data_IF_101957601167
#
_entry.id   IF_101957601167
#
_cell.length_a   1.000
_cell.length_b   1.000
_cell.length_c   1.000
_cell.angle_alpha   90.00
_cell.angle_beta   90.00
_cell.angle_gamma   90.00
#
_symmetry.space_group_name_H-M   'P 1'
#
loop_
_entity.id
_entity.type
_entity.pdbx_description
1 polymer ?
#
# COMPACT_ATOMS: atom_id res chain seq x y z
N UNK A 1 -37.37 -7.55 8.04
CA UNK A 1 -35.70 -7.37 9.01
C UNK A 1 -34.87 -8.16 8.64
N UNK A 2 -33.69 -7.89 8.01
CA UNK A 2 -32.89 -7.98 6.99
C UNK A 2 -31.71 -8.59 8.25
N UNK A 3 -31.25 -10.11 8.25
CA UNK A 3 -30.42 -10.23 8.90
C UNK A 3 -29.31 -10.60 8.36
N UNK A 4 -28.21 -9.48 8.74
CA UNK A 4 -26.66 -9.65 8.41
C UNK A 4 -26.17 -10.99 8.58
N UNK A 5 -26.06 -12.14 7.70
CA UNK A 5 -25.11 -12.89 7.73
C UNK A 5 -23.38 -12.76 7.62
N UNK A 6 -23.18 -12.30 9.06
CA UNK A 6 -21.06 -12.49 9.01
C UNK A 6 -20.98 -13.98 8.20
N UNK A 7 -20.20 -13.47 7.62
CA UNK A 7 -19.34 -15.08 7.11
C UNK A 7 -18.47 -15.01 7.78
N UNK A 8 -18.15 -16.31 8.42
CA UNK A 8 -17.13 -16.88 8.99
C UNK A 8 -15.39 -17.13 8.17
N UNK A 9 -15.12 -15.71 8.13
CA UNK A 9 -13.54 -15.44 7.28
C UNK A 9 -12.68 -16.03 8.48
N UNK A 10 -12.12 -16.92 8.84
CA UNK A 10 -11.43 -16.95 10.16
C UNK A 10 -10.13 -15.35 10.42
N UNK A 11 -10.70 -13.93 10.85
CA UNK A 11 -10.37 -13.87 11.08
C UNK A 11 -8.70 -13.56 12.17
N UNK A 12 -8.02 -13.63 11.52
CA UNK A 12 -6.71 -13.55 12.20
C UNK A 12 -6.84 -12.37 12.81
N UNK A 13 -6.79 -12.34 14.32
CA UNK A 13 -6.50 -11.02 14.93
C UNK A 13 -5.30 -10.54 15.21
N UNK A 14 -4.28 -11.37 14.49
CA UNK A 14 -2.82 -10.42 14.75
C UNK A 14 -2.32 -9.98 13.34
N UNK A 15 -2.62 -8.73 13.41
CA UNK A 15 -1.73 -7.64 12.37
C UNK A 15 -0.64 -8.51 11.91
N UNK A 16 0.10 -8.93 10.41
CA UNK A 16 1.30 -9.80 10.55
C UNK A 16 2.93 -8.97 10.57
N UNK A 17 3.68 -9.47 11.13
CA UNK A 17 5.19 -8.49 11.07
C UNK A 17 5.36 -9.06 9.86
N UNK A 18 6.18 -7.31 10.10
CA UNK A 18 6.84 -7.03 8.57
C UNK A 18 8.41 -7.01 8.95
N UNK A 19 9.38 -7.60 8.07
CA UNK A 19 10.68 -7.42 8.09
C UNK A 19 11.17 -7.23 7.29
N UNK A 20 11.97 -6.28 7.44
CA UNK A 20 13.33 -6.05 5.85
C UNK A 20 14.60 -7.15 6.31
N UNK A 21 14.92 -7.87 5.62
CA UNK A 21 15.92 -8.94 5.31
C UNK A 21 16.33 -8.67 3.73
N UNK A 22 17.33 -9.40 3.76
CA UNK A 22 17.44 -9.84 2.02
C UNK A 22 17.19 -11.04 1.61
N UNK A 23 17.52 -10.95 0.14
CA UNK A 23 17.71 -12.22 -0.51
C UNK A 23 18.86 -12.36 -0.17
N UNK A 24 18.68 -13.79 -0.82
CA UNK A 24 19.74 -15.33 -0.34
C UNK A 24 20.70 -15.34 -1.84
N UNK A 25 19.89 -15.09 -3.28
CA UNK A 25 20.68 -14.93 -4.49
C UNK A 25 21.33 -13.65 -4.42
N UNK A 26 20.33 -12.29 -4.73
CA UNK A 26 21.05 -10.94 -4.70
C UNK A 26 21.52 -10.33 -3.72
N UNK A 27 21.32 -10.47 -2.57
CA UNK A 27 21.58 -9.86 -1.90
C UNK A 27 21.35 -8.64 -1.60
N UNK A 28 20.15 -8.65 -2.49
CA UNK A 28 19.15 -6.98 -2.33
C UNK A 28 17.94 -7.08 -1.06
N UNK A 29 17.86 -6.07 -1.03
CA UNK A 29 16.71 -5.69 0.31
C UNK A 29 15.18 -6.42 0.03
N UNK A 30 14.75 -6.71 0.83
CA UNK A 30 13.51 -7.78 0.54
C UNK A 30 12.44 -7.29 2.14
N UNK A 31 11.28 -7.27 1.67
CA UNK A 31 10.19 -6.86 2.54
C UNK A 31 9.54 -7.93 2.82
N UNK A 32 9.56 -8.96 3.81
CA UNK A 32 8.81 -10.13 4.51
C UNK A 32 7.67 -9.46 5.32
N UNK A 33 6.73 -10.50 4.89
CA UNK A 33 5.58 -10.48 5.70
C UNK A 33 5.31 -11.77 6.09
N UNK A 34 5.21 -11.89 7.61
CA UNK A 34 5.14 -13.33 8.35
C UNK A 34 3.76 -14.02 7.81
N UNK A 35 3.74 -15.59 7.67
CA UNK A 35 2.77 -16.39 7.26
C UNK A 35 2.24 -16.90 8.70
N UNK A 36 0.85 -17.27 8.69
CA UNK A 36 0.73 -18.25 9.86
C UNK A 36 1.35 -19.57 9.76
N UNK A 37 2.16 -19.67 8.56
CA UNK A 37 2.98 -21.47 8.87
C UNK A 37 3.97 -20.78 8.98
N UNK A 38 4.54 -19.80 9.76
CA UNK A 38 5.74 -19.60 9.83
C UNK A 38 7.05 -19.01 9.10
N UNK A 39 6.65 -19.07 8.15
CA UNK A 39 7.50 -18.45 6.82
C UNK A 39 7.32 -17.09 6.35
N UNK A 40 7.59 -16.63 6.01
CA UNK A 40 7.99 -15.02 5.20
C UNK A 40 7.36 -15.32 3.45
N UNK A 41 6.72 -14.44 3.54
CA UNK A 41 6.46 -13.75 1.91
C UNK A 41 6.82 -12.72 1.69
N UNK A 42 8.02 -12.63 0.59
CA UNK A 42 9.20 -11.76 0.20
C UNK A 42 8.53 -10.76 -0.82
N UNK A 43 8.55 -9.52 -0.72
CA UNK A 43 8.20 -8.76 -2.13
C UNK A 43 9.72 -7.84 -2.31
N UNK A 44 9.57 -7.03 -3.47
CA UNK A 44 10.67 -6.78 -4.05
C UNK A 44 9.77 -4.99 -4.22
N UNK A 45 10.70 -4.15 -4.32
CA UNK A 45 10.21 -2.80 -5.08
C UNK A 45 10.28 -2.58 -6.49
N UNK A 46 9.11 -2.54 -7.40
CA UNK A 46 9.05 -2.34 -8.46
C UNK A 46 9.30 -0.31 -8.48
N UNK A 47 10.15 0.10 -8.75
CA UNK A 47 10.16 1.53 -9.67
C UNK A 47 9.38 2.32 -10.21
N UNK A 48 9.60 1.20 -11.89
CA UNK A 48 8.28 2.06 -12.24
C UNK A 48 7.20 1.87 -12.11
N UNK A 49 6.58 0.59 -12.16
CA UNK A 49 4.84 0.64 -11.44
C UNK A 49 4.96 1.40 -10.26
N UNK A 50 6.12 2.00 -9.63
CA UNK A 50 5.84 1.94 -8.28
C UNK A 50 4.70 1.35 -6.92
N UNK A 51 4.93 0.22 -6.88
CA UNK A 51 4.56 -0.84 -6.30
C UNK A 51 5.81 -1.59 -5.74
N UNK A 52 4.89 -2.33 -4.51
CA UNK A 52 5.39 -3.81 -3.93
C UNK A 52 5.35 -4.76 -4.74
N UNK A 53 5.60 -5.99 -5.13
CA UNK A 53 5.62 -6.64 -6.18
C UNK A 53 6.27 -8.27 -5.47
N UNK A 54 5.53 -9.15 -5.60
CA UNK A 54 6.07 -10.46 -4.84
C UNK A 54 7.56 -11.07 -5.54
N UNK A 55 8.45 -10.97 -4.77
CA UNK A 55 9.88 -11.39 -5.28
C UNK A 55 9.92 -12.86 -6.08
N UNK A 56 10.48 -12.65 -6.68
CA UNK A 56 10.48 -13.64 -7.86
C UNK A 56 12.18 -14.46 -7.64
N UNK A 57 12.24 -15.22 -6.57
CA UNK A 57 13.38 -15.67 -6.48
C UNK A 57 13.24 -17.21 -5.79
N UNK A 58 13.87 -17.98 -5.78
CA UNK A 58 14.65 -19.76 -5.29
C UNK A 58 14.03 -19.31 -3.29
N UNK A 59 14.25 -18.13 -2.86
CA UNK A 59 14.35 -17.56 -1.90
C UNK A 59 12.73 -17.49 -1.70
N UNK A 60 11.93 -17.36 -2.04
CA UNK A 60 10.24 -17.34 -1.86
C UNK A 60 9.79 -18.25 -1.81
N UNK A 61 9.05 -18.46 -0.04
CA UNK A 61 8.21 -19.06 0.41
C UNK A 61 7.48 -19.86 -0.64
N UNK A 62 7.67 -21.40 -0.66
CA UNK A 62 7.03 -22.51 -1.64
C UNK A 62 5.73 -22.88 -1.14
N UNK A 63 4.60 -22.83 -1.71
CA UNK A 63 3.75 -23.28 -1.51
C UNK A 63 3.33 -24.47 -1.63
N UNK A 64 2.74 -25.42 -1.05
CA UNK A 64 2.32 -26.42 -0.82
C UNK A 64 0.46 -26.79 -0.47
N UNK A 65 0.00 -27.98 -1.46
CA UNK A 65 -1.20 -28.36 -1.03
C UNK A 65 -1.65 -28.34 0.67
N UNK A 66 -0.89 -28.31 1.38
CA UNK A 66 -1.25 -28.11 2.48
C UNK A 66 -1.46 -26.33 3.33
N UNK A 67 -1.26 -26.03 2.31
CA UNK A 67 -1.29 -24.14 2.66
C UNK A 67 -2.48 -23.89 1.53
N UNK A 68 -2.68 -24.65 1.33
CA UNK A 68 -4.25 -24.04 -0.04
C UNK A 68 -5.68 -24.64 0.90
N UNK A 69 -6.80 -23.84 0.99
CA UNK A 69 -7.94 -23.90 1.43
C UNK A 69 -9.00 -23.75 0.32
N UNK A 70 -9.54 -24.73 0.24
CA UNK A 70 -10.47 -24.87 -1.19
C UNK A 70 -11.56 -24.39 -0.94
N UNK A 71 -12.28 -23.72 -2.11
CA UNK A 71 -13.35 -22.41 -1.64
C UNK A 71 -14.55 -23.17 -2.34
N UNK A 72 -14.78 -23.17 -3.81
CA UNK A 72 -15.29 -23.82 -4.75
C UNK A 72 -14.91 -24.18 -6.18
N UNK A 73 -15.22 -24.73 -7.53
CA UNK A 73 -14.98 -24.93 -8.41
C UNK A 73 -15.72 -24.64 -9.50
N UNK A 74 -15.00 -24.19 -10.58
CA UNK A 74 -15.85 -23.82 -12.20
C UNK A 74 -15.48 -24.15 -13.08
N UNK A 75 -16.42 -24.65 -14.17
CA UNK A 75 -16.10 -25.64 -15.10
C UNK A 75 -16.05 -24.11 -16.05
N UNK A 76 -14.20 -24.41 -16.79
CA UNK A 76 -14.56 -23.39 -18.13
C UNK A 76 -13.79 -24.39 -18.96
N UNK A 77 -14.73 -24.37 -20.23
CA UNK A 77 -14.03 -25.40 -21.09
C UNK A 77 -14.09 -26.65 -20.95
N UNK A 78 -12.87 -27.16 -21.26
CA UNK A 78 -12.82 -28.24 -20.70
C UNK A 78 -11.66 -28.23 -19.56
N UNK A 79 -11.42 -27.35 -18.63
CA UNK A 79 -10.75 -27.22 -17.63
C UNK A 79 -11.78 -27.19 -16.38
N UNK A 80 -11.38 -27.51 -15.41
CA UNK A 80 -12.01 -27.41 -14.07
C UNK A 80 -10.71 -25.99 -12.81
N UNK A 81 -11.37 -25.22 -13.59
CA UNK A 81 -10.67 -24.06 -12.17
C UNK A 81 -11.29 -24.44 -10.93
N UNK A 82 -10.81 -24.02 -9.88
CA UNK A 82 -10.54 -24.67 -8.63
C UNK A 82 -10.36 -23.51 -7.74
N UNK A 83 -11.07 -22.30 -7.14
CA UNK A 83 -10.91 -21.55 -6.24
C UNK A 83 -10.59 -22.12 -4.95
N UNK A 84 -8.74 -21.26 -4.36
CA UNK A 84 -8.86 -21.78 -3.17
C UNK A 84 -7.91 -20.72 -2.79
N UNK A 85 -8.01 -20.25 -1.01
CA UNK A 85 -7.76 -19.46 -0.39
C UNK A 85 -6.24 -20.07 -0.44
N UNK A 86 -4.71 -19.31 -0.68
CA UNK A 86 -3.55 -19.65 -0.08
C UNK A 86 -3.06 -18.68 0.94
N UNK A 87 -2.48 -19.70 1.70
CA UNK A 87 -2.15 -18.91 3.27
C UNK A 87 -0.64 -18.24 2.50
N UNK A 88 0.09 -18.89 2.12
CA UNK A 88 1.58 -18.38 1.74
C UNK A 88 1.21 -17.30 1.15
N UNK A 89 0.49 -16.73 0.09
CA UNK A 89 0.41 -15.23 -0.64
C UNK A 89 -0.72 -14.79 -0.03
N UNK A 90 -1.44 -14.96 0.84
CA UNK A 90 -2.56 -14.43 1.51
C UNK A 90 -3.89 -13.77 0.50
N UNK A 91 -3.75 -14.69 -0.42
CA UNK A 91 -4.87 -14.27 -1.71
C UNK A 91 -5.64 -15.78 -1.73
N UNK A 92 -6.79 -14.86 -2.66
CA UNK A 92 -7.37 -16.07 -3.33
C UNK A 92 -7.22 -15.92 -4.85
N UNK A 93 -6.53 -17.73 -5.14
CA UNK A 93 -6.11 -17.90 -6.32
C UNK A 93 -6.65 -18.84 -7.03
N UNK A 94 -6.53 -19.20 -8.22
CA UNK A 94 -7.37 -20.04 -9.28
C UNK A 94 -6.17 -21.35 -9.48
N UNK A 95 -6.70 -22.35 -9.35
CA UNK A 95 -5.89 -23.49 -9.45
C UNK A 95 -6.25 -24.61 -10.50
N UNK A 96 -5.77 -24.90 -11.63
CA UNK A 96 -6.03 -26.28 -12.23
C UNK A 96 -4.97 -27.29 -11.66
N UNK A 97 -5.64 -29.12 -11.89
CA UNK A 97 -5.12 -30.04 -11.49
C UNK A 97 -5.21 -30.74 -13.02
N UNK A 98 -3.48 -30.07 -13.21
CA UNK A 98 -2.72 -30.59 -14.37
C UNK A 98 -1.94 -32.39 -13.94
N UNK A 99 -1.57 -32.97 -15.39
CA UNK A 99 -0.22 -34.14 -14.78
C UNK A 99 -0.79 -35.42 -14.89
N UNK A 100 -0.21 -36.08 -14.79
CA UNK A 100 -0.71 -37.19 -14.54
C UNK A 100 -0.66 -37.77 -12.70
N UNK A 101 0.19 -36.95 -12.05
CA UNK A 101 0.84 -37.16 -11.20
C UNK A 101 -0.46 -36.27 -10.03
N UNK A 102 -1.37 -35.62 -10.84
CA UNK A 102 -2.12 -34.81 -10.16
C UNK A 102 -1.82 -33.47 -9.60
N UNK A 103 -0.86 -32.78 -9.98
CA UNK A 103 -0.51 -32.03 -9.67
C UNK A 103 -1.22 -30.55 -9.44
N UNK A 104 -1.19 -29.66 -9.13
CA UNK A 104 -2.02 -28.22 -8.57
C UNK A 104 -0.89 -27.12 -9.44
N UNK A 105 -1.25 -26.37 -10.62
CA UNK A 105 -0.52 -25.49 -10.68
C UNK A 105 -1.95 -24.08 -10.78
N UNK A 106 -1.37 -23.14 -10.01
CA UNK A 106 -1.77 -21.52 -10.37
C UNK A 106 -2.14 -21.53 -11.55
N UNK A 107 -3.29 -20.66 -12.31
CA UNK A 107 -3.55 -20.43 -13.39
C UNK A 107 -4.16 -18.49 -13.45
N UNK A 108 -3.50 -18.06 -14.15
CA UNK A 108 -3.89 -16.71 -14.44
C UNK A 108 -5.24 -16.42 -15.77
N UNK A 109 -5.57 -15.47 -15.62
CA UNK A 109 -6.46 -14.90 -17.24
C UNK A 109 -6.85 -15.56 -17.69
N UNK A 110 -7.68 -16.56 -17.04
CA UNK A 110 -9.06 -17.65 -17.33
C UNK A 110 -10.31 -17.22 -17.59
N UNK A 111 -10.29 -15.13 -17.50
CA UNK A 111 -11.36 -14.75 -17.06
C UNK A 111 -12.80 -15.76 -16.24
N UNK A 112 -12.15 -15.86 -15.49
CA UNK A 112 -13.54 -16.34 -14.19
C UNK A 112 -12.60 -15.43 -12.77
N UNK A 113 -13.76 -14.43 -12.30
CA UNK A 113 -14.08 -14.26 -10.84
C UNK A 113 -14.25 -14.49 -10.02
N UNK A 114 -13.58 -14.52 -8.88
CA UNK A 114 -14.29 -15.00 -7.08
C UNK A 114 -15.53 -14.21 -6.97
N UNK A 115 -15.83 -15.47 -7.22
CA UNK A 115 -17.75 -15.06 -6.28
C UNK A 115 -17.37 -15.77 -4.67
N UNK A 116 -17.79 -14.89 -3.77
CA UNK A 116 -18.27 -15.34 -2.66
C UNK A 116 -19.18 -15.94 -2.07
N UNK A 117 -20.24 -15.80 -2.78
CA UNK A 117 -21.57 -16.45 -2.50
C UNK A 117 -21.52 -17.63 -3.35
N UNK A 118 -20.34 -18.28 -3.83
CA UNK A 118 -20.69 -19.45 -4.77
C UNK A 118 -19.44 -20.62 -3.62
N UNK A 119 -19.31 -19.98 -2.66
CA UNK A 119 -18.37 -20.76 -1.84
C UNK A 119 -19.28 -22.13 -1.46
N UNK A 120 -18.32 -23.02 -1.27
CA UNK A 120 -19.24 -24.47 -0.81
C UNK A 120 -19.40 -24.36 0.64
N UNK A 121 -20.53 -24.84 0.94
CA UNK A 121 -19.93 -25.30 2.41
C UNK A 121 -20.07 -26.82 2.62
N UNK A 122 -19.86 -27.28 1.74
CA UNK A 122 -19.57 -29.19 1.48
C UNK A 122 -18.34 -29.17 1.29
N UNK A 123 -17.93 -30.60 2.04
CA UNK A 123 -16.55 -30.57 2.24
C UNK A 123 -16.18 -30.91 0.81
N UNK A 124 -16.76 -31.69 -0.26
CA UNK A 124 -16.42 -32.29 -1.69
C UNK A 124 -16.37 -30.60 -2.05
N UNK A 125 -15.27 -29.79 -2.88
CA UNK A 125 -14.78 -28.73 -4.05
C UNK A 125 -15.12 -28.88 -5.01
N UNK A 126 -14.62 -30.39 -5.51
CA UNK A 126 -14.33 -30.54 -7.19
C UNK A 126 -13.92 -31.81 -7.23
N UNK A 127 -14.82 -32.74 -8.27
CA UNK A 127 -14.37 -34.01 -8.87
C UNK A 127 -14.19 -34.21 -9.95
N UNK A 128 -12.50 -34.46 -10.29
CA UNK A 128 -11.85 -34.58 -11.40
C UNK A 128 -12.28 -36.06 -12.33
N UNK A 129 -12.53 -36.36 -13.29
CA UNK A 129 -12.87 -37.52 -14.22
C UNK A 129 -11.34 -37.94 -15.15
N UNK A 130 -10.44 -38.68 -14.91
CA UNK A 130 -9.95 -38.81 -16.16
C UNK A 130 -9.87 -40.19 -16.27
N UNK A 131 -10.40 -41.14 -17.42
CA UNK A 131 -10.63 -42.20 -17.67
C UNK A 131 -11.20 -43.16 -16.81
N UNK A 132 -10.28 -43.75 -16.08
CA UNK A 132 -10.87 -45.11 -14.74
C UNK A 132 -10.02 -44.13 -13.25
N UNK A 133 -10.03 -42.99 -13.52
CA UNK A 133 -9.96 -42.41 -11.94
C UNK A 133 -10.53 -41.44 -12.17
N UNK A 134 -11.00 -41.12 -10.29
CA UNK A 134 -11.41 -40.07 -10.11
C UNK A 134 -11.05 -38.91 -8.84
N UNK A 135 -10.47 -38.10 -9.15
CA UNK A 135 -9.86 -37.18 -8.37
C UNK A 135 -10.48 -36.28 -7.49
N UNK A 136 -10.78 -36.44 -6.41
CA UNK A 136 -11.93 -35.55 -5.43
C UNK A 136 -11.00 -34.70 -4.99
N UNK A 137 -11.24 -33.62 -4.85
CA UNK A 137 -10.88 -32.36 -4.31
C UNK A 137 -11.84 -32.02 -3.13
N UNK A 138 -10.98 -31.95 -1.79
CA UNK A 138 -12.14 -31.77 -0.38
C UNK A 138 -11.61 -31.01 0.57
N UNK A 139 -12.48 -30.65 1.30
CA UNK A 139 -11.80 -29.76 2.51
C UNK A 139 -11.64 -30.56 3.80
N UNK A 140 -10.56 -30.43 4.46
CA UNK A 140 -10.64 -31.55 5.80
C UNK A 140 -11.40 -30.67 6.94
N UNK A 141 -11.35 -31.40 8.20
CA UNK A 141 -12.22 -30.55 9.30
C UNK A 141 -11.72 -29.29 9.68
N UNK A 142 -10.33 -28.78 9.13
CA UNK A 142 -10.02 -27.28 9.29
C UNK A 142 -9.78 -26.53 7.92
N UNK A 143 -10.79 -27.06 7.29
CA UNK A 143 -10.69 -26.18 5.78
C UNK A 143 -9.40 -26.53 4.81
N UNK A 144 -8.68 -26.77 5.36
CA UNK A 144 -7.24 -27.35 3.86
C UNK A 144 -7.94 -28.54 3.14
N UNK A 145 -6.95 -28.34 2.17
CA UNK A 145 -6.81 -28.79 1.24
C UNK A 145 -6.69 -30.45 1.11
N UNK A 146 -7.89 -31.38 0.92
CA UNK A 146 -7.65 -33.15 1.46
C UNK A 146 -7.51 -33.10 -0.77
N UNK A 147 -6.69 -33.98 -0.50
CA UNK A 147 -6.77 -34.53 -2.14
C UNK A 147 -7.02 -36.65 -2.05
N UNK A 148 -8.36 -36.97 -2.75
CA UNK A 148 -8.41 -38.50 -2.70
C UNK A 148 -8.16 -38.73 -3.90
N UNK A 149 -8.14 -40.02 -4.37
CA UNK A 149 -7.80 -40.42 -5.82
C UNK A 149 -8.35 -41.90 -5.35
N UNK A 150 -9.83 -41.91 -6.62
CA UNK A 150 -10.55 -43.23 -6.38
C UNK A 150 -9.71 -44.18 -7.77
N UNK A 151 -9.45 -44.97 -7.73
CA UNK A 151 -8.74 -46.00 -8.77
C UNK A 151 -9.46 -47.32 -8.52
N UNK A 152 -10.58 -47.93 -9.42
CA UNK A 152 -10.97 -48.93 -9.52
C UNK A 152 -11.76 -49.62 -8.18
N UNK A 153 -12.24 -48.47 -7.93
CA UNK A 153 -13.07 -48.47 -6.87
C UNK A 153 -12.73 -48.53 -5.46
N UNK A 154 -11.21 -48.63 -5.00
CA UNK A 154 -10.19 -48.00 -4.25
C UNK A 154 -9.96 -46.96 -3.75
N UNK A 155 -10.66 -45.89 -3.07
CA UNK A 155 -9.97 -44.73 -2.47
C UNK A 155 -9.09 -44.18 -1.30
N UNK A 156 -7.95 -43.72 -2.43
CA UNK A 156 -6.78 -43.36 -1.29
C UNK A 156 -6.61 -42.23 -1.18
N UNK A 157 -5.48 -41.59 -0.17
CA UNK A 157 -5.69 -40.25 -0.14
C UNK A 157 -4.37 -40.09 -0.46
N UNK A 158 -4.06 -38.96 -1.42
CA UNK A 158 -2.77 -38.49 -2.18
C UNK A 158 -1.95 -37.32 -1.38
N UNK A 159 -0.60 -37.79 -0.87
CA UNK A 159 0.41 -37.12 -0.29
C UNK A 159 0.26 -35.66 -0.41
N UNK A 160 0.44 -34.34 0.55
CA UNK A 160 0.31 -32.96 0.27
C UNK A 160 1.32 -33.26 -0.69
N UNK A 161 1.62 -32.14 -1.48
CA UNK A 161 2.67 -31.71 -2.58
C UNK A 161 2.97 -30.19 -2.61
N UNK A 162 4.28 -30.25 -3.40
CA UNK A 162 4.57 -28.54 -3.48
C UNK A 162 3.09 -28.39 -4.80
N UNK A 163 3.11 -27.07 -5.40
CA UNK A 163 2.20 -26.74 -6.07
C UNK A 163 3.39 -25.75 -7.20
N UNK A 164 2.86 -25.74 -8.45
CA UNK A 164 3.55 -25.09 -9.34
C UNK A 164 2.48 -23.84 -9.28
N UNK A 165 3.13 -22.50 -8.75
CA UNK A 165 2.95 -21.04 -8.41
C UNK A 165 3.09 -20.80 -9.60
N UNK A 166 2.26 -19.24 -9.95
CA UNK A 166 3.13 -17.70 -11.35
C UNK A 166 4.19 -18.21 -10.68
N UNK A 167 4.91 -17.74 -9.80
CA UNK A 167 6.27 -16.63 -8.95
C UNK A 167 7.44 -18.13 -9.42
N UNK A 168 7.16 -19.26 -9.28
CA UNK A 168 7.76 -20.83 -9.85
C UNK A 168 8.42 -20.78 -11.06
N UNK A 169 6.87 -20.51 -12.31
CA UNK A 169 7.10 -20.51 -13.54
C UNK A 169 8.27 -19.03 -13.57
N UNK A 170 7.91 -18.23 -13.66
CA UNK A 170 8.84 -17.22 -13.57
C UNK A 170 10.02 -17.45 -13.30
N UNK A 171 10.47 -18.02 -12.24
CA UNK A 171 11.67 -18.45 -11.54
C UNK A 171 12.46 -19.29 -13.04
N UNK A 172 11.92 -20.58 -13.13
CA UNK A 172 12.05 -21.14 -14.50
C UNK A 172 12.51 -20.90 -15.72
N UNK A 173 11.66 -20.27 -16.16
CA UNK A 173 12.01 -18.94 -17.56
C UNK A 173 12.93 -18.17 -17.58
N UNK A 174 13.25 -17.70 -16.11
CA UNK A 174 14.71 -16.79 -16.23
C UNK A 174 15.74 -17.86 -16.06
N UNK A 175 15.57 -18.95 -15.36
CA UNK A 175 16.85 -19.83 -15.27
C UNK A 175 16.85 -20.20 -16.60
N UNK A 176 16.18 -20.79 -17.73
CA UNK A 176 16.16 -21.22 -19.23
C UNK A 176 16.96 -20.11 -19.59
N UNK A 177 16.52 -19.14 -19.38
CA UNK A 177 16.85 -17.57 -20.49
C UNK A 177 18.46 -17.43 -19.92
N UNK A 178 18.65 -17.49 -18.73
CA UNK A 178 20.14 -17.84 -18.60
C UNK A 178 21.13 -18.78 -19.28
N UNK A 179 20.24 -20.54 -19.52
CA UNK A 179 21.13 -21.53 -19.86
C UNK A 179 21.16 -21.12 -21.13
N UNK A 180 20.52 -20.65 -21.87
CA UNK A 180 20.63 -20.60 -23.28
C UNK A 180 21.41 -19.19 -23.58
N UNK A 181 21.66 -17.88 -23.44
CA UNK A 181 22.63 -17.03 -23.16
C UNK A 181 23.89 -17.59 -23.34
N UNK A 182 24.05 -18.66 -21.93
CA UNK A 182 25.44 -18.86 -21.88
C UNK A 182 26.54 -20.31 -23.04
N UNK A 183 25.25 -20.61 -23.59
CA UNK A 183 24.84 -21.50 -25.08
C UNK A 183 25.80 -20.80 -26.24
N UNK A 184 25.43 -19.75 -26.31
CA UNK A 184 25.57 -19.00 -27.67
C UNK A 184 26.86 -18.18 -27.03
N UNK A 185 27.40 -18.38 -26.15
CA UNK A 185 28.61 -17.13 -26.19
C UNK A 185 30.05 -18.82 -25.88
N UNK A 186 29.81 -19.64 -26.29
CA UNK A 186 30.77 -21.15 -26.12
C UNK A 186 31.43 -20.74 -27.45
N UNK A 187 31.27 -19.83 -28.23
CA UNK A 187 32.27 -20.47 -29.78
C UNK A 187 33.16 -19.57 -30.13
N UNK A 188 33.70 -19.15 -28.90
CA UNK A 188 35.59 -18.53 -29.18
C UNK A 188 36.11 -19.08 -27.74
N UNK A 189 36.94 -20.13 -28.19
CA UNK A 189 37.98 -21.16 -27.45
C UNK A 189 38.71 -21.62 -28.66
N UNK A 190 39.57 -20.82 -28.89
CA UNK A 190 41.17 -21.19 -29.40
C UNK A 190 42.25 -20.39 -30.59
N UNK A 191 43.24 -19.93 -29.21
CA UNK A 191 44.32 -19.75 -29.61
C UNK A 191 45.51 -19.72 -28.59
N UNK A 192 45.89 -20.79 -27.95
CA UNK A 192 46.73 -20.96 -27.26
C UNK A 192 48.52 -20.06 -27.67
N UNK A 193 49.13 -19.63 -26.34
CA UNK A 193 50.61 -19.70 -26.19
C UNK A 193 51.47 -19.17 -26.87
N UNK A 194 52.14 -17.77 -26.45
CA UNK A 194 53.71 -17.85 -26.58
C UNK A 194 53.97 -17.57 -25.26
N UNK A 195 54.82 -18.03 -24.46
CA UNK A 195 55.62 -17.92 -23.49
C UNK A 195 56.88 -17.12 -23.70
N UNK A 196 57.17 -16.34 -22.38
CA UNK A 196 59.03 -15.59 -21.90
C UNK A 196 59.62 -14.57 -23.32
N UNK A 197 60.04 -13.39 -22.25
CA UNK A 197 61.47 -13.48 -22.26
C UNK A 197 61.42 -12.06 -21.02
N UNK A 198 62.18 -12.01 -19.93
CA UNK A 198 63.24 -10.98 -19.61
C UNK A 198 63.28 -9.29 -19.95
N UNK A 199 63.74 -8.85 -18.68
CA UNK A 199 64.36 -7.86 -18.46
C UNK A 199 64.71 -6.08 -19.22
N UNK A 200 64.34 -5.23 -18.06
CA UNK A 200 65.66 -4.11 -18.57
C UNK A 200 65.00 -2.68 -18.46
N UNK A 201 65.18 -2.10 -17.21
CA UNK A 201 66.31 -0.70 -16.93
C UNK A 201 65.10 0.13 -17.16
N UNK A 202 64.88 0.97 -15.51
CA UNK A 202 65.50 2.49 -15.24
C UNK A 202 65.55 3.67 -16.22
N UNK A 203 64.67 4.46 -15.74
CA UNK A 203 64.98 5.71 -15.92
C UNK A 203 64.42 6.54 -16.77
N UNK A 204 64.14 7.90 -17.47
CA UNK A 204 63.88 9.14 -16.61
C UNK A 204 63.01 10.17 -17.22
N UNK A 205 62.77 10.89 -16.53
CA UNK A 205 62.26 12.56 -16.90
C UNK A 205 61.22 13.38 -17.66
N UNK A 206 59.89 13.89 -17.06
CA UNK A 206 59.40 14.85 -17.36
C UNK A 206 59.03 14.90 -18.76
N UNK A 207 57.75 15.45 -19.09
CA UNK A 207 57.73 16.55 -19.85
C UNK A 207 56.11 16.72 -19.65
N UNK A 208 55.40 18.11 -19.41
CA UNK A 208 54.18 18.60 -19.08
C UNK A 208 53.52 19.06 -20.77
N UNK A 209 51.65 18.30 -20.56
CA UNK A 209 50.95 19.54 -21.04
C UNK A 209 49.51 19.12 -21.11
N UNK A 210 49.33 20.17 -19.68
CA UNK A 210 47.93 20.69 -19.86
C UNK A 210 46.38 20.69 -20.56
N UNK A 211 46.34 19.69 -20.08
CA UNK A 211 44.34 19.88 -20.63
C UNK A 211 43.32 19.73 -19.54
N UNK A 212 42.99 20.83 -19.37
CA UNK A 212 41.64 21.76 -18.89
C UNK A 212 40.35 20.81 -17.49
N UNK A 213 40.58 21.78 -16.26
CA UNK A 213 39.88 21.82 -15.34
C UNK A 213 38.24 21.42 -16.29
N UNK A 214 37.46 20.59 -16.21
CA UNK A 214 36.16 20.45 -15.94
C UNK A 214 35.57 19.08 -14.84
N UNK A 215 36.28 19.36 -13.50
CA UNK A 215 35.46 18.12 -13.00
C UNK A 215 34.20 17.96 -12.50
N UNK A 216 33.45 17.41 -13.65
CA UNK A 216 32.27 17.05 -13.95
C UNK A 216 31.27 15.65 -14.49
N UNK A 217 32.09 14.61 -13.33
CA UNK A 217 31.67 13.41 -13.15
C UNK A 217 32.02 12.63 -12.27
N UNK A 218 31.59 13.40 -10.51
CA UNK A 218 31.53 12.95 -9.67
C UNK A 218 29.68 12.66 -8.45
N UNK A 219 28.93 12.81 -10.02
CA UNK A 219 27.69 13.18 -9.61
C UNK A 219 26.66 11.61 -9.48
N UNK A 220 27.19 10.56 -9.62
CA UNK A 220 26.77 9.20 -9.76
C UNK A 220 26.54 8.61 -8.20
N UNK A 221 27.36 8.76 -7.53
CA UNK A 221 27.77 8.20 -6.11
C UNK A 221 26.89 8.26 -4.84
N UNK A 222 26.07 9.08 -5.20
CA UNK A 222 25.17 9.72 -3.51
C UNK A 222 23.82 8.66 -4.00
N UNK A 223 23.51 8.14 -4.55
CA UNK A 223 22.60 7.29 -4.60
C UNK A 223 22.24 6.04 -3.57
N UNK A 224 23.59 5.09 -3.48
CA UNK A 224 23.63 4.14 -2.36
C UNK A 224 23.75 4.59 -0.70
N UNK A 225 23.55 5.61 -0.74
CA UNK A 225 23.64 5.69 1.13
C UNK A 225 22.17 5.83 1.45
N UNK A 226 20.72 5.52 0.53
CA UNK A 226 19.63 6.08 0.98
C UNK A 226 19.01 4.03 1.39
N UNK A 227 18.64 4.04 2.45
CA UNK A 227 18.03 2.41 2.45
C UNK A 227 17.15 2.24 1.48
N UNK A 228 17.02 1.10 0.98
CA UNK A 228 15.80 0.12 -0.38
C UNK A 228 14.89 0.62 0.22
N UNK A 229 14.61 0.39 1.82
CA UNK A 229 13.41 0.24 2.62
C UNK A 229 13.61 0.62 4.09
N UNK A 230 12.56 1.37 4.41
CA UNK A 230 12.46 1.69 6.08
C UNK A 230 11.16 1.10 6.64
N UNK A 231 10.96 0.67 7.78
CA UNK A 231 9.54 0.22 8.26
C UNK A 231 9.52 0.72 9.66
N UNK A 232 8.49 1.49 9.24
CA UNK A 232 8.04 2.72 10.66
C UNK A 232 7.85 1.64 12.10
N UNK A 233 7.67 2.57 12.59
CA UNK A 233 6.68 1.97 14.23
C UNK A 233 5.57 1.82 13.78
N UNK A 234 4.94 2.75 13.00
CA UNK A 234 3.10 2.39 12.51
C UNK A 234 3.20 0.87 11.74
N UNK A 235 4.46 -0.21 11.37
CA UNK A 235 4.32 -0.84 10.68
C UNK A 235 3.63 -0.65 8.96
N UNK A 236 4.18 1.02 8.45
CA UNK A 236 4.64 0.99 7.39
C UNK A 236 5.72 0.89 6.58
N UNK A 237 5.35 0.34 5.24
CA UNK A 237 6.71 0.35 4.73
C UNK A 237 7.01 1.53 3.44
N UNK A 238 8.48 2.34 3.90
CA UNK A 238 8.82 3.39 2.67
C UNK A 238 9.63 2.68 1.80
N UNK A 239 9.61 2.88 1.09
CA UNK A 239 10.47 2.14 -0.56
C UNK A 239 10.69 3.28 -1.24
N UNK A 240 12.70 3.05 -1.36
CA UNK A 240 12.72 4.38 -2.22
C UNK A 240 12.60 4.10 -3.64
N UNK A 241 12.50 4.69 -4.37
CA UNK A 241 12.37 5.11 -5.44
C UNK A 241 13.28 5.63 -6.38
N UNK A 242 14.40 4.94 -6.86
CA UNK A 242 15.56 5.60 -7.43
C UNK A 242 14.99 6.14 -9.39
N UNK A 243 13.76 5.96 -9.65
CA UNK A 243 13.52 6.73 -10.54
C UNK A 243 13.09 8.88 -9.98
N UNK A 244 12.15 8.53 -8.98
CA UNK A 244 11.65 9.53 -8.36
C UNK A 244 12.50 10.42 -7.28
N UNK A 245 13.54 9.80 -6.75
CA UNK A 245 14.25 9.87 -5.86
C UNK A 245 13.73 10.26 -4.51
N UNK A 246 12.51 9.85 -4.51
CA UNK A 246 11.90 10.01 -3.18
C UNK A 246 11.81 8.83 -2.20
N UNK A 247 10.88 8.79 -1.41
CA UNK A 247 10.35 7.71 -1.04
C UNK A 247 8.54 7.58 -0.54
N UNK A 248 8.33 6.49 -1.35
CA UNK A 248 7.06 5.88 -1.52
C UNK A 248 6.48 5.28 -0.50
N UNK A 249 5.29 5.16 0.07
CA UNK A 249 4.56 4.89 1.10
C UNK A 249 3.68 3.78 0.86
N UNK A 250 3.71 2.54 1.23
CA UNK A 250 2.91 1.16 1.35
C UNK A 250 2.61 0.99 2.92
N UNK A 251 1.12 0.33 2.89
CA UNK A 251 0.30 -0.24 3.80
C UNK A 251 0.55 -1.56 3.61
N UNK A 252 0.53 -2.82 4.13
CA UNK A 252 0.03 -4.21 4.41
C UNK A 252 -1.63 -3.94 4.38
N UNK A 253 -2.16 -4.64 3.48
CA UNK A 253 -3.42 -4.78 3.67
C UNK A 253 -3.74 -6.65 3.66
N UNK A 254 -3.98 -7.04 4.87
CA UNK A 254 -4.76 -8.21 5.44
C UNK A 254 -6.23 -9.28 4.79
N UNK A 255 -6.65 -8.06 4.44
CA UNK A 255 -7.89 -8.83 3.33
C UNK A 255 -7.32 -9.24 2.15
N UNK A 256 -6.63 -8.42 1.63
CA UNK A 256 -6.31 -8.81 0.11
C UNK A 256 -4.88 -10.09 -0.35
N UNK A 257 -4.16 -9.07 0.81
CA UNK A 257 -2.46 -9.99 0.71
C UNK A 257 -1.43 -9.02 -0.21
N UNK A 258 -2.27 -7.96 -0.06
CA UNK A 258 -1.30 -6.94 -0.89
C UNK A 258 -1.05 -5.82 -0.13
N UNK A 259 0.16 -4.87 -0.83
CA UNK A 259 0.78 -3.85 -0.21
C UNK A 259 -0.19 -2.82 -0.88
N UNK A 260 -0.60 -2.01 -0.40
CA UNK A 260 -1.37 -0.71 -1.30
C UNK A 260 -0.44 0.68 -1.28
N UNK A 261 -0.30 1.41 -2.30
CA UNK A 261 0.37 2.74 -2.09
C UNK A 261 -0.78 3.55 -0.99
N UNK A 262 0.43 4.33 -0.13
CA UNK A 262 -0.66 5.39 0.56
C UNK A 262 -0.34 6.85 0.20
N UNK A 263 -1.87 7.30 -0.58
CA UNK A 263 -1.72 8.90 -0.62
C UNK A 263 -1.75 9.34 0.76
N UNK A 264 -1.22 9.60 1.39
CA UNK A 264 -0.87 10.14 2.96
C UNK A 264 -2.02 9.84 3.67
N UNK A 265 -1.56 9.24 5.03
CA UNK A 265 -2.10 9.17 6.22
C UNK A 265 -0.87 9.61 7.08
N UNK A 266 -0.87 10.07 8.41
CA UNK A 266 0.59 10.90 9.11
C UNK A 266 1.33 9.98 9.15
N UNK A 267 2.14 10.83 9.72
CA UNK A 267 3.51 10.19 10.63
C UNK A 267 2.69 9.87 12.00
N UNK A 268 2.65 8.97 12.86
CA UNK A 268 2.32 9.44 14.09
C UNK A 268 2.16 10.75 14.84
N UNK A 269 3.39 11.27 14.43
CA UNK A 269 3.34 12.63 15.35
C UNK A 269 2.68 13.76 14.51
N UNK A 270 2.15 13.18 13.28
CA UNK A 270 1.83 14.50 12.28
C UNK A 270 0.04 14.91 12.57
N UNK A 271 -0.12 16.18 13.22
CA UNK A 271 -1.95 16.07 13.63
C UNK A 271 -2.35 16.28 12.40
N UNK A 272 -3.32 15.94 12.34
CA UNK A 272 -4.86 15.55 11.82
C UNK A 272 -5.75 16.43 11.71
N UNK A 273 -7.28 16.61 10.87
CA UNK A 273 -8.07 17.41 11.46
C UNK A 273 -9.01 16.25 12.71
N UNK A 274 -9.22 15.34 12.49
CA UNK A 274 -9.21 14.14 13.62
C UNK A 274 -8.64 13.98 15.11
N UNK A 275 -7.48 14.38 14.93
CA UNK A 275 -7.11 15.05 16.35
C UNK A 275 -7.63 16.31 17.17
N UNK A 276 -8.34 17.13 16.50
CA UNK A 276 -8.70 18.56 16.61
C UNK A 276 -10.22 18.47 17.23
N UNK A 277 -10.09 18.88 18.61
CA UNK A 277 -11.31 19.41 19.38
C UNK A 277 -11.84 20.88 19.42
N UNK A 278 -12.11 21.24 17.85
CA UNK A 278 -12.66 22.69 18.30
C UNK A 278 -13.44 22.97 19.14
N UNK A 279 -13.47 24.51 20.35
CA UNK A 279 -14.33 24.67 21.22
C UNK A 279 -14.98 26.22 21.25
N UNK A 280 -13.94 26.61 20.55
CA UNK A 280 -15.20 28.35 19.41
C UNK A 280 -14.09 28.75 18.28
N UNK A 281 -15.44 29.90 17.59
CA UNK A 281 -14.08 30.74 17.20
C UNK A 281 -13.86 31.87 17.09
N UNK A 282 -13.25 33.01 16.82
CA UNK A 282 -13.31 34.67 16.94
C UNK A 282 -12.80 35.02 15.66
N UNK A 283 -13.20 35.89 14.71
CA UNK A 283 -13.39 36.55 13.67
C UNK A 283 -12.34 37.82 14.39
N UNK A 284 -11.24 38.12 13.73
CA UNK A 284 -10.29 39.11 13.63
C UNK A 284 -10.41 40.32 13.12
N UNK A 285 -10.82 39.43 11.56
CA UNK A 285 -10.52 40.88 10.50
C UNK A 285 -11.63 40.06 9.59
N UNK A 286 -11.91 41.08 8.79
CA UNK A 286 -13.53 40.61 7.72
C UNK A 286 -12.91 39.25 6.68
N UNK A 287 -13.47 38.25 7.40
CA UNK A 287 -13.12 36.97 6.42
C UNK A 287 -12.24 36.11 7.15
N UNK A 288 -11.71 36.43 8.40
CA UNK A 288 -9.89 35.56 9.16
C UNK A 288 -10.97 35.39 10.64
N UNK A 289 -11.12 33.75 10.51
CA UNK A 289 -11.52 33.47 11.40
C UNK A 289 -10.61 32.43 12.09
N UNK A 290 -10.28 32.41 13.32
CA UNK A 290 -9.49 31.76 14.32
C UNK A 290 -10.45 30.75 15.14
N UNK A 291 -9.68 29.62 15.00
CA UNK A 291 -10.32 28.50 15.65
C UNK A 291 -9.53 28.19 17.33
N UNK A 292 -10.24 28.07 18.37
CA UNK A 292 -9.80 27.50 19.22
C UNK A 292 -9.90 26.39 19.41
N UNK A 293 -8.49 25.44 19.35
CA UNK A 293 -8.39 24.03 19.32
C UNK A 293 -8.27 23.02 20.44
N UNK A 294 -8.60 22.46 20.68
CA UNK A 294 -7.38 21.30 21.66
C UNK A 294 -7.11 20.52 21.26
N UNK A 295 -5.64 19.84 20.57
CA UNK A 295 -5.48 18.75 20.09
C UNK A 295 -5.00 18.00 20.85
N UNK A 296 -5.56 16.85 20.63
CA UNK A 296 -5.33 15.26 21.26
C UNK A 296 -4.27 14.60 20.83
N UNK A 297 -3.28 14.84 20.05
CA UNK A 297 -2.00 14.33 19.72
C UNK A 297 -0.87 15.40 20.42
N UNK A 298 -0.99 16.93 20.40
CA UNK A 298 -0.05 17.60 20.81
C UNK A 298 -0.27 17.61 22.53
N UNK A 299 -1.88 17.60 23.06
CA UNK A 299 -2.53 17.67 24.50
C UNK A 299 -2.75 19.25 24.62
N UNK A 300 -2.26 20.01 24.17
CA UNK A 300 -2.47 21.32 23.77
C UNK A 300 -4.17 22.47 23.54
N UNK A 301 -4.13 23.15 24.19
CA UNK A 301 -4.93 24.38 23.28
C UNK A 301 -4.08 25.05 22.29
N UNK A 302 -4.30 24.96 20.73
CA UNK A 302 -3.92 25.35 19.65
C UNK A 302 -4.67 26.43 19.16
N UNK A 303 -4.53 27.43 18.16
CA UNK A 303 -4.84 27.89 17.30
C UNK A 303 -4.59 27.77 15.82
N UNK A 304 -5.54 27.49 15.15
CA UNK A 304 -5.93 27.57 13.87
C UNK A 304 -6.60 28.81 12.96
N UNK A 305 -5.78 28.46 11.72
CA UNK A 305 -7.23 29.38 10.89
C UNK A 305 -6.99 28.24 9.20
N UNK A 306 -8.63 28.50 8.96
CA UNK A 306 -8.92 27.54 7.62
C UNK A 306 -8.26 28.23 6.42
N UNK A 307 -7.31 28.23 5.43
CA UNK A 307 -6.62 28.34 4.39
C UNK A 307 -7.55 27.84 3.41
N UNK A 308 -8.43 28.82 2.69
CA UNK A 308 -9.43 28.50 1.61
C UNK A 308 -9.19 27.84 0.37
N UNK A 309 -7.41 28.27 -0.04
CA UNK A 309 -6.93 27.96 -1.37
C UNK A 309 -6.60 26.22 -1.00
N UNK A 310 -6.28 26.45 0.06
CA UNK A 310 -5.24 24.49 0.11
C UNK A 310 -6.80 23.97 0.84
N UNK A 311 -7.62 24.41 1.16
CA UNK A 311 -8.98 23.63 2.31
C UNK A 311 -8.18 23.03 3.18
N UNK A 312 -7.05 23.62 3.53
CA UNK A 312 -7.08 22.46 5.19
C UNK A 312 -6.91 23.39 6.22
N UNK A 313 -6.48 23.43 7.35
CA UNK A 313 -5.74 24.15 8.74
C UNK A 313 -4.58 24.40 8.64
N UNK A 314 -4.17 25.49 9.57
CA UNK A 314 -2.70 25.75 9.74
C UNK A 314 -2.63 26.23 10.80
N UNK A 315 -1.76 25.96 11.55
CA UNK A 315 -1.91 26.15 13.07
C UNK A 315 -0.70 27.71 12.88
N UNK A 316 -1.51 28.92 13.96
CA UNK A 316 -1.32 30.05 14.06
C UNK A 316 -1.03 30.48 15.24
N UNK A 317 0.05 31.28 15.29
CA UNK A 317 0.42 32.23 16.48
C UNK A 317 0.13 33.34 16.29
N UNK A 318 -1.10 33.43 17.84
CA UNK A 318 -1.50 34.75 17.74
C UNK A 318 -1.79 34.76 19.12
N UNK A 319 -0.53 35.00 19.92
CA UNK A 319 -0.61 35.69 21.46
C UNK A 319 -1.81 35.74 21.96
N UNK A 320 -1.95 37.43 21.34
CA UNK A 320 -3.19 38.08 22.16
C UNK A 320 -4.14 37.70 22.16
N UNK A 321 -4.79 36.07 21.36
CA UNK A 321 -6.08 35.39 21.59
C UNK A 321 -5.70 34.11 22.64
N UNK A 322 -6.24 34.71 23.47
CA UNK A 322 -5.95 33.74 24.95
C UNK A 322 -7.07 32.74 25.25
N UNK A 323 -6.72 31.27 24.92
CA UNK A 323 -8.27 30.56 25.68
C UNK A 323 -9.09 30.92 26.34
N UNK A 324 -10.49 31.30 26.37
CA UNK A 324 -11.33 31.31 27.24
C UNK A 324 -12.35 30.20 27.35
N UNK A 325 -12.76 29.27 27.76
CA UNK A 325 -13.27 28.38 28.69
C UNK A 325 -15.28 28.86 28.66
N UNK A 326 -14.82 30.24 29.20
CA UNK A 326 -16.52 30.47 28.74
C UNK A 326 -17.26 30.75 27.05
N UNK A 327 -16.18 31.01 26.82
CA UNK A 327 -16.51 30.52 25.45
C UNK A 327 -17.13 29.46 24.58
N UNK A 328 -16.61 28.25 25.21
CA UNK A 328 -17.17 27.06 24.82
C UNK A 328 -18.60 26.97 24.10
N UNK A 329 -18.52 26.84 22.94
CA UNK A 329 -19.71 26.36 22.24
C UNK A 329 -19.89 25.01 21.71
N UNK A 330 -21.23 24.74 22.33
CA UNK A 330 -21.93 23.29 22.19
C UNK A 330 -22.50 23.63 20.50
N UNK A 331 -22.21 24.15 19.84
CA UNK A 331 -23.19 24.26 18.83
C UNK A 331 -22.12 23.08 17.36
N UNK A 332 -22.57 22.29 16.88
CA UNK A 332 -21.79 21.11 16.32
C UNK A 332 -21.46 22.63 14.68
N UNK A 333 -21.78 23.16 14.52
CA UNK A 333 -21.97 23.75 13.19
C UNK A 333 -21.16 25.24 13.75
N UNK A 334 -19.55 25.11 12.84
CA UNK A 334 -18.61 26.42 13.44
C UNK A 334 -18.52 27.01 12.65
N UNK A 335 -18.28 26.60 11.26
CA UNK A 335 -18.71 28.20 10.03
C UNK A 335 -19.08 27.80 8.50
N UNK A 336 -19.54 27.92 7.70
CA UNK A 336 -19.69 27.48 6.06
C UNK A 336 -19.17 28.68 5.26
N UNK A 337 -18.00 28.18 4.14
CA UNK A 337 -18.12 28.85 2.99
C UNK A 337 -18.62 28.42 1.93
N UNK A 338 -18.98 29.79 1.64
CA UNK A 338 -20.10 29.34 -0.14
C UNK A 338 -19.09 30.06 -1.30
N UNK A 339 -19.17 28.79 -1.95
CA UNK A 339 -18.61 29.08 -3.44
C UNK A 339 -19.38 29.11 -4.50
N UNK A 340 -18.96 29.76 -5.45
CA UNK A 340 -20.58 29.87 -6.58
C UNK A 340 -20.95 28.42 -6.71
N UNK A 341 -20.34 27.02 -6.90
CA UNK A 341 -20.45 25.73 -7.58
C UNK A 341 -20.75 24.88 -6.03
N UNK A 342 -20.27 25.27 -4.84
CA UNK A 342 -20.58 24.55 -3.38
C UNK A 342 -20.54 24.83 -2.09
N UNK A 343 -20.87 25.01 -1.82
CA UNK A 343 -20.51 25.09 0.32
C UNK A 343 -19.89 24.14 0.96
N UNK A 344 -18.95 24.71 1.69
CA UNK A 344 -17.60 24.13 2.53
C UNK A 344 -18.40 24.63 4.02
N UNK A 345 -18.78 23.16 4.02
CA UNK A 345 -19.26 22.98 5.97
C UNK A 345 -18.16 22.63 7.16
N UNK A 346 -17.58 23.39 7.69
CA UNK A 346 -16.99 23.10 9.16
C UNK A 346 -17.67 23.06 10.04
N UNK A 347 -17.76 22.01 11.03
CA UNK A 347 -18.44 21.32 12.36
C UNK A 347 -17.58 20.39 12.55
N UNK A 348 -18.44 20.22 14.37
CA UNK A 348 -18.13 18.96 15.06
C UNK A 348 -18.91 17.61 14.76
N UNK A 349 -18.02 16.40 14.82
CA UNK A 349 -18.58 15.19 14.42
C UNK A 349 -19.55 15.22 16.06
N UNK A 350 -19.65 13.62 16.16
CA UNK A 350 -20.54 13.34 17.22
C UNK A 350 -19.90 12.72 18.02
N UNK A 351 -17.99 13.26 18.12
CA UNK A 351 -17.30 12.43 19.45
C UNK A 351 -17.05 14.64 19.79
N UNK A 352 -17.33 14.99 18.81
CA UNK A 352 -16.96 16.61 18.98
C UNK A 352 -15.45 17.22 18.29
N UNK A 353 -14.87 16.13 17.64
CA UNK A 353 -13.95 16.50 16.72
C UNK A 353 -14.10 17.08 15.35
N UNK A 354 -13.16 17.68 14.77
CA UNK A 354 -13.12 18.50 13.31
C UNK A 354 -13.78 17.66 12.03
N UNK A 355 -14.89 18.18 12.01
CA UNK A 355 -15.60 17.93 10.50
C UNK A 355 -15.21 18.49 9.37
N UNK A 356 -15.48 18.19 8.09
CA UNK A 356 -15.85 19.24 6.77
C UNK A 356 -16.24 18.24 5.77
N UNK A 357 -17.77 19.02 5.38
CA UNK A 357 -18.67 18.38 4.79
C UNK A 357 -18.73 19.26 3.47
N UNK A 358 -18.95 19.18 2.12
CA UNK A 358 -19.19 19.74 1.11
C UNK A 358 -20.40 19.40 0.50
N UNK A 359 -21.31 20.52 0.26
CA UNK A 359 -22.80 19.98 -0.29
C UNK A 359 -22.77 21.19 -2.01
N UNK A 360 -22.21 20.12 -3.32
CA UNK A 360 -22.58 21.10 -4.20
C UNK A 360 -23.67 21.36 -5.09
N UNK A 361 -24.20 22.39 -5.67
CA UNK A 361 -24.68 23.14 -6.68
C UNK A 361 -25.72 21.73 -7.23
N UNK A 362 -26.72 21.29 -7.13
CA UNK A 362 -27.70 20.36 -8.55
C UNK A 362 -27.71 18.96 -7.31
N UNK A 363 -26.77 19.02 -6.09
CA UNK A 363 -26.58 17.48 -5.90
C UNK A 363 -27.41 17.53 -4.07
N UNK A 364 -28.62 17.43 -4.25
CA UNK A 364 -29.11 17.50 -2.82
C UNK A 364 -28.39 16.82 -1.60
N UNK A 365 -26.87 16.12 -1.21
CA UNK A 365 -26.05 15.17 -0.73
C UNK A 365 -25.21 16.00 -0.03
N UNK A 366 -25.12 16.05 1.39
CA UNK A 366 -23.81 16.19 2.09
C UNK A 366 -22.73 15.30 2.06
N UNK A 367 -21.19 15.49 0.84
CA UNK A 367 -20.43 14.36 0.89
C UNK A 367 -19.11 14.92 1.94
N UNK A 368 -18.99 14.14 2.91
CA UNK A 368 -17.86 14.13 3.82
C UNK A 368 -16.44 14.04 3.26
N UNK A 369 -15.85 15.12 4.08
CA UNK A 369 -14.83 15.04 2.95
C UNK A 369 -13.57 14.42 4.32
N UNK A 370 -12.87 13.51 3.80
CA UNK A 370 -11.94 12.77 4.70
C UNK A 370 -10.94 13.85 5.32
N UNK A 371 -10.70 13.16 6.88
CA UNK A 371 -9.65 14.25 7.61
C UNK A 371 -8.44 14.47 7.19
N UNK A 372 -7.55 15.41 6.51
CA UNK A 372 -6.60 16.10 6.17
C UNK A 372 -5.63 16.14 7.12
N UNK A 373 -4.76 16.31 6.60
CA UNK A 373 -3.31 16.85 7.51
C UNK A 373 -3.59 18.06 7.87
N UNK A 374 -2.65 18.84 9.15
CA UNK A 374 -2.73 19.93 9.19
C UNK A 374 -1.26 20.33 9.27
N UNK A 375 -1.64 22.15 8.64
CA UNK A 375 0.08 22.31 8.84
C UNK A 375 0.57 22.66 9.88
N UNK A 376 1.22 22.32 10.77
CA UNK A 376 1.96 23.04 12.31
C UNK A 376 3.24 23.57 12.26
N UNK A 377 3.11 24.37 13.33
CA UNK A 377 4.12 25.29 13.40
C UNK A 377 5.82 24.40 13.95
N UNK A 378 6.49 24.57 13.09
CA UNK A 378 7.75 24.52 13.99
C UNK A 378 8.26 24.78 14.91
N UNK A 379 9.18 24.50 15.79
CA UNK A 379 9.69 24.24 16.95
C UNK A 379 10.18 26.04 17.07
N UNK A 380 10.92 25.98 15.57
CA UNK A 380 11.75 27.49 16.10
C UNK A 380 10.85 28.57 15.89
N UNK A 381 10.30 27.93 15.06
CA UNK A 381 8.37 29.56 14.52
C UNK A 381 7.34 29.65 15.77
N UNK A 382 7.83 28.11 16.96
CA UNK A 382 6.81 28.41 18.05
C UNK A 382 8.01 29.70 19.15
N UNK A 383 9.11 29.22 18.62
CA UNK A 383 9.59 29.84 19.93
C UNK A 383 10.54 31.75 19.41
N UNK A 384 10.20 31.37 17.89
CA UNK A 384 10.40 32.99 17.69
C UNK A 384 9.48 34.06 17.57
N UNK A 385 8.54 33.58 17.92
CA UNK A 385 7.56 34.65 18.16
C UNK A 385 7.32 35.59 17.16
N UNK A 386 7.75 35.77 16.14
CA UNK A 386 7.64 36.47 15.24
C UNK A 386 6.03 36.25 13.79
N UNK A 387 5.29 37.09 14.03
CA UNK A 387 3.77 36.60 12.81
C UNK A 387 4.39 36.94 11.74
N UNK A 388 4.85 36.14 10.98
CA UNK A 388 5.16 36.25 9.32
C UNK A 388 3.53 36.64 8.76
N UNK A 389 3.49 37.40 8.28
CA UNK A 389 2.04 38.43 7.56
C UNK A 389 2.59 37.68 6.23
N UNK A 390 1.90 36.87 6.35
CA UNK A 390 1.24 36.31 4.66
C UNK A 390 0.36 36.76 4.12
N UNK A 391 0.50 37.32 3.78
CA UNK A 391 -0.36 38.92 3.01
C UNK A 391 -1.76 38.53 2.57
N UNK A 392 -2.52 39.12 2.82
CA UNK A 392 -3.75 38.71 3.01
C UNK A 392 -4.52 39.51 1.42
N UNK A 393 -4.81 38.23 0.74
CA UNK A 393 -5.46 38.70 -0.46
C UNK A 393 -6.67 38.75 -0.67
N UNK A 394 -7.48 40.03 -0.71
CA UNK A 394 -8.46 40.73 -0.53
C UNK A 394 -9.34 40.84 -1.81
N UNK A 395 -10.31 40.32 -2.30
CA UNK A 395 -10.45 39.84 -3.45
C UNK A 395 -12.14 39.61 -3.01
N UNK A 396 -13.00 40.58 -2.53
CA UNK A 396 -14.20 41.47 -2.56
C UNK A 396 -15.20 40.90 -3.25
N UNK A 397 -16.29 41.12 -1.98
CA UNK A 397 -17.88 41.76 -3.08
C UNK A 397 -18.79 41.15 -4.27
N UNK A 398 -19.23 40.05 -3.49
CA UNK A 398 -20.23 39.87 -4.65
C UNK A 398 -21.32 38.56 -3.58
N UNK A 399 -21.70 38.67 -2.08
CA UNK A 399 -22.42 37.87 -1.84
C UNK A 399 -23.33 38.26 -0.92
N UNK A 400 -24.14 39.35 -1.40
CA UNK A 400 -25.47 39.25 -1.01
C UNK A 400 -26.98 39.20 -1.42
N UNK A 401 -26.58 38.94 -3.08
CA UNK A 401 -27.35 38.12 -3.91
C UNK A 401 -27.45 36.99 -4.16
N UNK A 402 -26.52 36.25 -3.70
CA UNK A 402 -26.42 34.49 -3.73
C UNK A 402 -27.08 33.51 -2.62
N UNK A 403 -27.26 34.45 -1.08
CA UNK A 403 -27.65 33.97 -0.02
C UNK A 403 -28.64 33.44 0.08
N UNK A 404 -29.60 34.40 -0.85
CA UNK A 404 -31.47 33.94 -0.89
C UNK A 404 -31.40 32.96 -1.65
N UNK A 405 -30.57 32.59 -2.74
CA UNK A 405 -31.26 31.11 -3.79
C UNK A 405 -30.44 29.76 -2.52
N UNK A 406 -29.58 29.89 -2.41
CA UNK A 406 -28.83 28.75 -1.75
C UNK A 406 -29.51 28.22 -0.69
N UNK A 407 -30.22 29.04 0.50
CA UNK A 407 -31.05 28.85 1.66
C UNK A 407 -32.36 28.06 0.81
N UNK A 408 -33.25 28.46 -0.09
CA UNK A 408 -33.85 27.92 -0.85
C UNK A 408 -34.29 26.37 -0.83
N UNK A 409 -32.67 26.31 -1.68
CA UNK A 409 -32.23 25.06 -2.43
C UNK A 409 -32.05 23.89 -1.15
N UNK A 410 -31.28 24.12 -0.56
CA UNK A 410 -30.67 23.03 0.91
C UNK A 410 -31.58 22.87 1.66
N UNK A 411 -32.66 23.29 2.23
CA UNK A 411 -33.63 23.31 3.35
C UNK A 411 -35.00 22.83 2.68
N UNK A 412 -35.32 21.93 1.71
CA UNK A 412 -36.43 21.65 1.73
C UNK A 412 -36.59 19.96 1.91
#
# INVERSE_FOLDING_TARGET
MWNQTNSPMLQSTFSPELKITKCNESFVAVIGVSRPNGAYYLYDFDSEKSQLIPHVCSCQAKTTEADLMPLYSERQKDLTVIFMYNQVSNKVEQYVCRDEMYRLEQVEDTGLVFNPSSVTQTSVVAILRRDREIVVIEKDLNGNLRKCLEEEGRISQLPSREVITVIDRQIQEMEEDYEEEDEEDSDYSYLEDFENDEDGSEDDEEDEEDVSEDDTEDSEHYDDSNPPFVLTVSKKVLAFNYISKNYESFCYDDKTGDFLPIDCSPDPNQVIESHLYPKYMETIELGTNIFHVYNSLTQKMEKYWFNKTTEGFEEVLAPELVYDSSKDTTATLLVTFIYPNRALIIMKDSEGRLKKEACFTGVNNYIPMPPSSVKTLTKEEKEKGTPEKNVFDSSSEELLGLLQNFYAMCFQ
#
